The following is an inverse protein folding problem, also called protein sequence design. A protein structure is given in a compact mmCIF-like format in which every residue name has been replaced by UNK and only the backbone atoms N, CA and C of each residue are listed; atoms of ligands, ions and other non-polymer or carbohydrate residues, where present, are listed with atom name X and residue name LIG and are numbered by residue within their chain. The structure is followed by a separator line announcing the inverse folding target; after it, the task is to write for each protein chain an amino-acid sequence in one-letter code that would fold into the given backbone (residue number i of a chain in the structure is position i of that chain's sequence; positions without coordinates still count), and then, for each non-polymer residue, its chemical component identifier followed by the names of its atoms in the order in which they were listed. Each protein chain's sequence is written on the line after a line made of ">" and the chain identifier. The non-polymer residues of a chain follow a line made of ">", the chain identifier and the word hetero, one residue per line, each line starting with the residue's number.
data_IF_550051224762
#
_entry.id   IF_550051224762
#
_cell.length_a   1.000
_cell.length_b   1.000
_cell.length_c   1.000
_cell.angle_alpha   90.00
_cell.angle_beta   90.00
_cell.angle_gamma   90.00
#
_symmetry.space_group_name_H-M   'P 1'
#
loop_
_entity.id
_entity.type
_entity.pdbx_description
1 polymer ?
#
# COMPACT_ATOMS: atom_id res chain seq x y z
N UNK A 1 -15.54 -3.41 -12.31
CA UNK A 1 -17.11 -3.96 -12.31
C UNK A 1 -18.09 -2.84 -13.35
N UNK A 2 -18.33 -1.70 -13.21
CA UNK A 2 -19.39 -0.83 -13.94
C UNK A 2 -18.72 -1.27 -15.25
N UNK A 3 -17.80 -0.96 -16.12
CA UNK A 3 -17.54 -1.04 -17.33
C UNK A 3 -18.30 -2.46 -17.64
N UNK A 4 -17.94 -3.30 -17.10
CA UNK A 4 -18.10 -5.23 -17.78
C UNK A 4 -19.56 -5.22 -17.93
N UNK A 5 -20.25 -4.53 -16.59
CA UNK A 5 -21.51 -4.33 -16.73
C UNK A 5 -22.03 -3.75 -17.42
N UNK A 6 -21.11 -2.54 -17.84
CA UNK A 6 -22.35 -1.74 -19.02
C UNK A 6 -22.37 -2.02 -20.29
N UNK A 7 -20.82 -3.03 -21.09
CA UNK A 7 -20.61 -3.39 -22.05
C UNK A 7 -21.72 -5.00 -21.85
N UNK A 8 -21.46 -5.87 -20.66
CA UNK A 8 -22.52 -6.57 -21.21
C UNK A 8 -24.10 -6.43 -20.91
N UNK A 9 -24.56 -5.22 -20.73
CA UNK A 9 -26.07 -4.85 -20.97
C UNK A 9 -25.80 -3.94 -22.60
N UNK A 10 -24.90 -3.26 -23.27
CA UNK A 10 -24.98 -3.23 -24.35
C UNK A 10 -24.74 -5.07 -25.61
N UNK A 11 -24.06 -5.21 -24.80
CA UNK A 11 -24.32 -6.99 -25.44
C UNK A 11 -25.48 -7.43 -25.28
N UNK A 12 -26.64 -7.20 -24.71
CA UNK A 12 -27.51 -7.93 -24.70
C UNK A 12 -28.56 -6.82 -25.07
N UNK A 13 -28.76 -5.92 -26.09
CA UNK A 13 -28.97 -5.08 -26.50
C UNK A 13 -29.28 -4.93 -27.85
N UNK A 14 -28.01 -5.53 -28.35
CA UNK A 14 -27.53 -6.03 -29.99
C UNK A 14 -26.84 -4.77 -30.29
N UNK A 15 -26.56 -4.23 -30.01
CA UNK A 15 -25.93 -2.66 -30.36
C UNK A 15 -24.44 -3.09 -29.91
N UNK A 16 -23.59 -4.46 -30.27
CA UNK A 16 -22.05 -4.74 -28.97
C UNK A 16 -21.71 -4.96 -30.70
N UNK A 17 -20.19 -3.26 -30.83
CA UNK A 17 -19.26 -3.41 -32.04
C UNK A 17 -18.35 -4.84 -31.40
N UNK A 18 -17.41 -5.05 -32.75
CA UNK A 18 -16.66 -6.55 -32.28
C UNK A 18 -15.44 -6.21 -31.64
N UNK A 19 -15.09 -4.63 -31.20
CA UNK A 19 -14.44 -4.14 -30.47
C UNK A 19 -14.86 -4.13 -29.11
N UNK A 20 -16.16 -3.64 -28.40
CA UNK A 20 -17.03 -3.73 -27.51
C UNK A 20 -16.27 -5.52 -26.97
N UNK A 21 -16.47 -6.25 -28.09
CA UNK A 21 -16.48 -7.86 -27.60
C UNK A 21 -15.12 -8.14 -27.03
N UNK A 22 -14.05 -7.63 -28.16
CA UNK A 22 -12.87 -7.80 -27.50
C UNK A 22 -12.38 -7.10 -26.31
N UNK A 23 -12.41 -5.91 -25.76
CA UNK A 23 -12.47 -5.10 -24.54
C UNK A 23 -13.31 -6.24 -23.46
N UNK A 24 -14.41 -6.53 -23.88
CA UNK A 24 -14.61 -7.53 -22.51
C UNK A 24 -14.33 -8.51 -22.05
N UNK A 25 -13.74 -9.28 -23.64
CA UNK A 25 -12.61 -10.75 -23.23
C UNK A 25 -11.58 -9.91 -22.50
N UNK A 26 -11.05 -8.90 -22.39
CA UNK A 26 -9.55 -8.23 -21.95
C UNK A 26 -10.20 -8.12 -20.59
N UNK A 27 -11.20 -7.47 -20.46
CA UNK A 27 -11.40 -6.89 -19.05
C UNK A 27 -11.95 -8.23 -18.33
N UNK A 28 -12.33 -9.06 -18.48
CA UNK A 28 -12.83 -10.75 -18.05
C UNK A 28 -11.58 -11.37 -17.82
N UNK A 29 -10.76 -11.44 -18.23
CA UNK A 29 -9.14 -11.91 -18.07
C UNK A 29 -8.77 -11.25 -17.07
N UNK A 30 -8.69 -9.69 -17.43
CA UNK A 30 -7.79 -9.13 -16.40
C UNK A 30 -8.68 -9.18 -14.95
N UNK A 31 -10.01 -9.51 -14.76
CA UNK A 31 -10.72 -9.66 -13.84
C UNK A 31 -10.40 -10.86 -12.91
N UNK A 32 -10.26 -12.14 -13.91
CA UNK A 32 -9.96 -13.23 -13.58
C UNK A 32 -8.69 -13.23 -12.72
N UNK A 33 -7.42 -12.69 -13.42
CA UNK A 33 -6.40 -12.69 -12.85
C UNK A 33 -5.64 -11.81 -11.74
N UNK A 34 -6.89 -10.63 -11.20
CA UNK A 34 -6.79 -9.93 -10.14
C UNK A 34 -7.72 -10.93 -9.37
N UNK A 35 -8.24 -11.69 -9.68
CA UNK A 35 -9.15 -12.45 -8.78
C UNK A 35 -8.10 -13.70 -7.80
N UNK A 36 -7.72 -14.27 -9.06
CA UNK A 36 -6.14 -15.37 -8.93
C UNK A 36 -5.31 -14.54 -7.98
N UNK A 37 -4.37 -13.09 -7.92
CA UNK A 37 -3.59 -12.47 -7.27
C UNK A 37 -4.03 -12.57 -5.99
N UNK A 38 -5.61 -11.84 -6.31
CA UNK A 38 -6.34 -11.86 -4.90
C UNK A 38 -6.12 -12.84 -3.32
N UNK A 39 -6.90 -14.19 -3.80
CA UNK A 39 -6.82 -15.07 -3.15
C UNK A 39 -5.54 -15.92 -3.11
N UNK A 40 -3.96 -15.83 -3.98
CA UNK A 40 -2.97 -16.06 -4.11
C UNK A 40 -2.31 -15.02 -2.22
N UNK A 41 -2.48 -13.79 -2.47
CA UNK A 41 -2.01 -13.16 -1.19
C UNK A 41 -2.95 -13.35 -0.10
N UNK A 42 -4.22 -13.43 0.02
CA UNK A 42 -5.19 -13.89 0.95
C UNK A 42 -4.39 -15.16 1.92
N UNK A 43 -4.46 -16.09 0.76
CA UNK A 43 -3.81 -17.55 1.64
C UNK A 43 -2.33 -17.44 2.11
N UNK A 44 -1.42 -16.55 1.33
CA UNK A 44 -0.42 -16.35 1.68
C UNK A 44 -0.11 -15.22 3.24
N UNK A 45 -1.20 -14.86 3.74
CA UNK A 45 -1.48 -13.41 4.65
C UNK A 45 -1.79 -14.72 5.76
N UNK A 46 -2.59 -15.78 5.32
CA UNK A 46 -3.31 -16.85 6.21
C UNK A 46 -1.71 -17.37 6.88
N UNK A 47 -1.01 -17.92 5.96
CA UNK A 47 0.29 -18.83 6.20
C UNK A 47 0.98 -18.45 6.93
N UNK A 48 1.49 -16.91 6.38
CA UNK A 48 2.35 -16.12 7.84
C UNK A 48 1.98 -15.89 8.72
N UNK A 49 0.69 -15.59 9.24
CA UNK A 49 -0.03 -15.16 10.31
C UNK A 49 -0.04 -16.63 11.15
N UNK A 50 -0.08 -17.78 10.74
CA UNK A 50 -0.06 -18.85 11.46
C UNK A 50 1.60 -19.20 11.50
N UNK A 51 2.45 -19.57 10.92
CA UNK A 51 3.75 -19.26 11.16
C UNK A 51 4.49 -18.46 12.06
N UNK A 52 4.18 -16.69 12.60
CA UNK A 52 4.63 -15.88 13.09
C UNK A 52 3.58 -16.62 14.69
N UNK A 53 2.22 -16.96 14.73
CA UNK A 53 1.41 -17.80 15.87
C UNK A 53 2.20 -18.73 16.33
N UNK A 54 2.88 -19.43 15.62
CA UNK A 54 3.55 -21.05 15.79
C UNK A 54 4.94 -20.76 16.50
N UNK A 55 5.58 -19.60 15.94
CA UNK A 55 7.19 -19.08 16.56
C UNK A 55 6.98 -18.25 17.92
N UNK A 56 5.92 -17.51 17.95
CA UNK A 56 5.62 -16.64 18.87
C UNK A 56 5.61 -17.54 20.54
N UNK A 57 4.52 -18.84 20.15
CA UNK A 57 4.17 -19.64 20.98
C UNK A 57 5.57 -20.79 20.78
N UNK A 58 6.44 -20.91 20.23
CA UNK A 58 7.34 -21.86 20.65
C UNK A 58 8.49 -21.06 21.44
N UNK A 59 8.90 -19.56 20.80
CA UNK A 59 9.54 -18.78 21.74
C UNK A 59 9.05 -18.71 22.82
N UNK A 60 8.05 -18.64 23.30
CA UNK A 60 7.27 -18.53 24.67
C UNK A 60 7.39 -19.63 25.71
N UNK A 61 7.35 -20.76 24.94
CA UNK A 61 7.52 -22.11 25.77
C UNK A 61 8.87 -22.18 25.90
N UNK A 62 10.26 -21.73 25.22
CA UNK A 62 11.36 -21.77 24.72
C UNK A 62 12.67 -21.09 26.22
N UNK A 63 11.41 -19.46 26.58
CA UNK A 63 11.49 -18.85 27.75
C UNK A 63 11.10 -19.39 29.04
N UNK A 64 9.70 -19.81 28.54
CA UNK A 64 8.98 -20.53 30.27
C UNK A 64 10.37 -21.79 30.42
N UNK A 65 10.62 -22.38 29.51
CA UNK A 65 11.27 -23.28 30.18
C UNK A 65 12.72 -22.96 30.37
N UNK A 66 13.92 -22.20 29.94
CA UNK A 66 14.67 -21.41 29.96
C UNK A 66 14.45 -20.23 31.32
N UNK A 67 14.59 -19.69 31.85
CA UNK A 67 14.20 -18.14 32.55
C UNK A 67 14.81 -17.54 32.55
N UNK A 68 16.95 -18.21 32.87
CA UNK A 68 18.05 -17.49 32.67
C UNK A 68 17.78 -16.59 30.72
N UNK A 69 17.54 -17.00 29.96
CA UNK A 69 17.61 -16.83 28.87
C UNK A 69 16.48 -15.68 28.81
N UNK A 70 15.48 -15.99 28.99
CA UNK A 70 14.52 -14.90 29.44
C UNK A 70 14.95 -13.55 29.90
N UNK A 71 16.02 -13.76 31.15
CA UNK A 71 16.60 -12.09 31.54
C UNK A 71 17.33 -11.41 30.70
N UNK A 72 17.76 -12.23 29.95
CA UNK A 72 19.30 -11.55 29.05
C UNK A 72 18.25 -11.20 28.12
N UNK A 73 17.43 -11.93 27.51
CA UNK A 73 16.83 -11.58 26.59
C UNK A 73 15.64 -10.45 26.44
N UNK A 74 15.13 -10.01 27.81
CA UNK A 74 14.12 -8.68 28.12
C UNK A 74 14.94 -7.42 28.21
N UNK A 75 15.89 -7.51 28.01
CA UNK A 75 17.00 -6.22 27.49
C UNK A 75 16.35 -5.98 26.21
N UNK A 76 16.42 -6.60 25.39
CA UNK A 76 17.11 -6.77 23.84
C UNK A 76 15.38 -6.95 23.45
N UNK A 77 14.30 -7.09 23.44
CA UNK A 77 12.57 -7.43 23.45
C UNK A 77 11.91 -5.86 23.49
N UNK A 78 12.47 -4.89 24.42
CA UNK A 78 11.97 -3.90 24.45
C UNK A 78 11.68 -2.92 23.50
N UNK A 79 12.80 -3.22 22.32
CA UNK A 79 12.63 -2.56 21.21
C UNK A 79 11.70 -3.34 20.23
N UNK A 80 10.77 -2.34 20.18
CA UNK A 80 9.59 -2.45 19.47
C UNK A 80 9.38 -2.40 18.23
N UNK A 81 9.33 -3.81 17.87
CA UNK A 81 9.46 -4.04 16.44
C UNK A 81 8.08 -3.56 15.70
N UNK A 82 8.66 -3.06 14.96
CA UNK A 82 8.01 -1.96 14.13
C UNK A 82 6.83 -0.94 14.07
N UNK A 83 7.72 0.25 15.16
CA UNK A 83 7.94 1.48 15.10
C UNK A 83 8.77 2.24 15.81
N UNK A 84 9.69 3.03 15.32
CA UNK A 84 11.29 4.28 15.93
C UNK A 84 9.41 4.30 16.81
N UNK A 85 9.39 4.88 18.57
CA UNK A 85 8.83 5.46 19.31
C UNK A 85 9.02 6.89 19.02
N UNK A 86 7.86 7.71 18.22
CA UNK A 86 8.41 9.30 18.31
C UNK A 86 8.72 9.36 19.21
N UNK A 87 9.26 10.18 20.43
CA UNK A 87 9.87 10.56 21.10
C UNK A 87 8.46 11.41 21.26
N UNK A 88 7.74 11.41 22.39
CA UNK A 88 6.43 12.53 22.51
C UNK A 88 6.64 14.07 22.39
N UNK A 89 8.27 14.36 22.88
CA UNK A 89 7.92 15.52 21.98
C UNK A 89 9.47 15.95 21.25
N UNK A 90 9.35 15.30 19.77
CA UNK A 90 10.12 15.50 18.73
C UNK A 90 9.35 16.86 18.01
N UNK A 91 10.15 18.17 18.60
CA UNK A 91 9.09 19.49 17.78
C UNK A 91 9.47 19.63 16.21
N UNK A 92 10.64 18.85 16.30
CA UNK A 92 10.68 19.51 14.27
C UNK A 92 9.93 17.81 14.25
N UNK A 93 9.09 16.88 14.22
CA UNK A 93 8.04 15.89 13.29
C UNK A 93 7.07 16.84 13.05
N UNK A 94 6.08 17.58 14.42
CA UNK A 94 5.18 18.51 14.26
C UNK A 94 5.34 19.57 12.57
N UNK A 95 6.96 20.45 12.85
CA UNK A 95 7.05 21.24 11.38
C UNK A 95 7.03 20.25 10.30
N UNK A 96 7.90 19.06 10.10
CA UNK A 96 7.78 18.48 9.28
C UNK A 96 6.27 17.46 8.59
N UNK A 97 5.44 17.42 9.11
CA UNK A 97 4.20 16.58 9.33
C UNK A 97 3.52 18.31 8.14
N UNK A 98 3.79 19.06 8.96
CA UNK A 98 3.18 20.62 8.78
C UNK A 98 3.13 21.07 7.18
N UNK A 99 4.68 20.76 6.87
CA UNK A 99 5.88 21.43 5.14
C UNK A 99 5.21 19.28 4.85
N UNK A 100 5.08 18.83 5.25
CA UNK A 100 4.22 17.72 4.13
C UNK A 100 2.51 17.75 3.50
N UNK A 101 1.94 18.24 4.83
CA UNK A 101 0.82 18.49 4.39
C UNK A 101 0.51 19.99 3.72
N UNK A 102 1.16 20.54 3.74
CA UNK A 102 0.67 22.17 3.07
C UNK A 102 1.98 22.07 1.85
N UNK A 103 1.90 21.25 0.78
CA UNK A 103 2.32 21.43 -0.62
C UNK A 103 2.68 22.63 -1.15
N UNK A 104 2.31 23.98 -0.52
CA UNK A 104 2.85 25.25 -0.99
C UNK A 104 3.73 25.76 -0.13
N UNK A 105 4.08 25.25 1.33
CA UNK A 105 5.06 25.77 2.05
C UNK A 105 6.62 25.51 1.92
N UNK A 106 6.85 24.61 1.40
CA UNK A 106 8.60 23.97 1.57
C UNK A 106 8.62 23.87 0.33
N UNK A 107 8.92 24.97 -0.70
CA UNK A 107 9.78 24.81 -1.95
C UNK A 107 10.49 26.36 -2.02
N UNK A 108 11.83 25.71 -1.52
CA UNK A 108 12.43 26.95 -1.31
C UNK A 108 13.64 27.40 -2.31
N UNK A 109 11.92 27.89 -3.53
CA UNK A 109 12.90 28.69 -4.62
C UNK A 109 12.18 29.73 -4.60
N UNK A 110 13.15 31.25 -4.64
CA UNK A 110 12.36 32.25 -4.65
C UNK A 110 11.53 32.73 -6.18
N UNK A 111 11.51 31.76 -7.42
CA UNK A 111 11.42 32.09 -8.32
C UNK A 111 9.78 31.51 -8.57
N UNK A 112 9.09 30.92 -7.62
CA UNK A 112 7.91 30.34 -7.42
C UNK A 112 7.00 31.73 -7.34
N UNK A 113 7.37 32.81 -6.56
CA UNK A 113 6.18 33.69 -6.58
C UNK A 113 6.13 34.60 -8.07
N UNK A 114 7.37 34.58 -9.19
CA UNK A 114 6.65 35.20 -10.08
C UNK A 114 6.66 34.08 -11.53
N UNK A 115 6.67 32.60 -11.23
CA UNK A 115 6.86 31.86 -12.31
C UNK A 115 5.92 30.57 -11.67
N UNK A 116 4.63 29.79 -12.60
CA UNK A 116 4.21 28.47 -12.08
C UNK A 116 5.46 27.42 -12.56
N UNK A 117 6.06 26.66 -11.52
CA UNK A 117 6.94 26.24 -11.57
C UNK A 117 6.16 24.80 -11.42
N UNK A 118 5.65 23.96 -12.35
CA UNK A 118 4.90 22.57 -12.50
C UNK A 118 5.74 21.50 -12.15
N UNK A 119 5.94 20.67 -10.53
CA UNK A 119 6.75 19.67 -10.56
C UNK A 119 6.40 18.28 -11.37
N UNK A 120 5.53 18.26 -12.39
CA UNK A 120 5.35 17.04 -13.49
C UNK A 120 4.84 17.99 -14.37
N UNK A 121 5.07 17.44 -15.55
CA UNK A 121 4.74 17.76 -16.95
C UNK A 121 3.01 17.32 -16.98
N UNK A 122 2.28 18.47 -17.56
CA UNK A 122 1.16 18.38 -18.35
C UNK A 122 0.58 17.29 -19.18
N UNK A 123 -0.42 16.85 -19.33
CA UNK A 123 -1.09 15.96 -20.36
C UNK A 123 -0.54 16.34 -21.49
N UNK A 124 -0.87 18.40 -21.64
CA UNK A 124 -0.77 18.43 -23.37
C UNK A 124 1.03 18.13 -23.62
N UNK A 125 1.92 18.15 -22.40
CA UNK A 125 3.35 18.47 -22.92
C UNK A 125 3.75 16.78 -23.17
N UNK A 126 3.07 16.04 -23.05
CA UNK A 126 3.13 14.71 -23.66
C UNK A 126 2.88 14.11 -24.38
N UNK A 127 2.21 15.18 -25.50
CA UNK A 127 1.60 15.05 -27.05
C UNK A 127 2.59 15.09 -27.90
N UNK A 128 3.54 15.76 -28.17
CA UNK A 128 4.60 15.71 -29.09
C UNK A 128 5.38 14.40 -28.74
#
# INVERSE_FOLDING_TARGET
>A
NEQIAALSKLNNTGLCTIENKKDMDILHNKRSNLNKKTNQLISNRAAQTRIRKNRKLQMKHLLDNHPEIAKELSGFTNIGVGRPSIKATDPGLLGAIMDIANPGVVAADERRRTAVIRSCLSLDALKE
#
